data_IF_420344759973
#
_entry.id   IF_420344759973
#
_cell.length_a   1.000
_cell.length_b   1.000
_cell.length_c   1.000
_cell.angle_alpha   90.00
_cell.angle_beta   90.00
_cell.angle_gamma   90.00
#
_symmetry.space_group_name_H-M   'P 1'
#
loop_
_entity.id
_entity.type
_entity.pdbx_description
1 polymer ?
#
# COMPACT_ATOMS: atom_id res chain seq x y z
N UNK A 1 -35.43 -1.64 -4.96
CA UNK A 1 -34.88 -0.60 -3.80
C UNK A 1 -34.58 -2.14 -2.84
N UNK A 2 -34.64 -3.38 -2.72
CA UNK A 2 -33.64 -4.25 -1.76
C UNK A 2 -32.31 -4.52 -2.42
N UNK A 3 -31.98 -5.21 -3.67
CA UNK A 3 -30.61 -4.93 -4.27
C UNK A 3 -29.56 -3.99 -4.19
N UNK A 4 -30.05 -2.56 -3.92
CA UNK A 4 -29.46 -1.39 -3.94
C UNK A 4 -28.52 -1.20 -2.67
N UNK A 5 -29.14 -1.83 -1.71
CA UNK A 5 -28.72 -1.72 -0.05
C UNK A 5 -27.64 -2.83 0.07
N UNK A 6 -27.95 -4.05 -0.60
CA UNK A 6 -27.42 -5.02 -1.09
C UNK A 6 -25.52 -4.73 -1.77
N UNK A 7 -25.43 -4.28 -2.66
CA UNK A 7 -24.98 -3.74 -3.18
C UNK A 7 -23.93 -2.28 -2.40
N UNK A 8 -24.45 -1.48 -1.56
CA UNK A 8 -24.07 -0.55 -0.86
C UNK A 8 -23.05 -1.77 0.30
N UNK A 9 -24.00 -2.61 0.53
CA UNK A 9 -23.30 -3.16 1.80
C UNK A 9 -21.93 -4.13 1.51
N UNK A 10 -21.86 -4.82 -0.05
CA UNK A 10 -20.93 -5.47 -0.48
C UNK A 10 -19.50 -4.88 -1.09
N UNK A 11 -19.88 -3.48 -1.91
CA UNK A 11 -19.19 -2.63 -1.65
C UNK A 11 -18.47 -2.05 -0.42
N UNK A 12 -18.87 -1.71 0.72
CA UNK A 12 -18.57 -1.38 1.67
C UNK A 12 -17.72 -2.32 2.25
N UNK A 13 -18.51 -3.19 2.48
CA UNK A 13 -17.52 -4.32 3.02
C UNK A 13 -16.14 -4.51 2.11
N UNK A 14 -16.15 -4.62 0.95
CA UNK A 14 -14.58 -4.82 -0.01
C UNK A 14 -13.41 -3.54 0.41
N UNK A 15 -14.18 -2.55 0.78
CA UNK A 15 -13.14 -1.50 1.01
C UNK A 15 -13.09 -1.63 2.63
N UNK A 16 -13.48 -2.83 3.64
CA UNK A 16 -12.97 -2.80 5.09
C UNK A 16 -12.16 -3.65 4.91
N UNK A 17 -10.66 -3.42 5.30
CA UNK A 17 -9.49 -4.16 5.61
C UNK A 17 -8.85 -4.99 5.20
N UNK A 18 -8.39 -4.26 3.93
CA UNK A 18 -7.40 -4.28 3.25
C UNK A 18 -5.89 -4.25 3.94
N UNK A 19 -5.14 -5.06 4.91
CA UNK A 19 -3.96 -5.53 5.31
C UNK A 19 -3.14 -4.96 4.22
N UNK A 20 -2.25 -3.94 4.58
CA UNK A 20 -0.99 -3.66 3.43
C UNK A 20 0.08 -5.04 3.52
N UNK A 21 0.50 -5.58 2.38
CA UNK A 21 1.57 -6.64 2.34
C UNK A 21 2.51 -5.64 1.96
N UNK A 22 3.71 -6.24 2.69
CA UNK A 22 5.38 -5.90 2.02
C UNK A 22 6.28 -6.76 1.82
N UNK A 23 7.01 -6.99 1.01
CA UNK A 23 8.09 -7.45 1.32
C UNK A 23 9.10 -7.62 2.49
N UNK A 24 9.39 -8.61 2.95
CA UNK A 24 10.30 -8.81 4.20
C UNK A 24 11.18 -9.51 3.68
N UNK A 25 12.75 -8.63 4.61
CA UNK A 25 14.03 -9.49 4.44
C UNK A 25 14.92 -9.03 3.90
N UNK A 26 16.28 -9.24 3.93
CA UNK A 26 17.80 -8.78 3.56
C UNK A 26 18.18 -9.38 2.46
N UNK A 27 18.19 -8.66 1.26
CA UNK A 27 19.08 -8.89 -0.06
C UNK A 27 20.13 -8.29 -0.02
N UNK A 28 21.06 -8.85 -1.24
CA UNK A 28 22.40 -8.53 -1.29
C UNK A 28 22.06 -8.52 -2.94
N UNK A 29 23.94 -8.38 -3.68
CA UNK A 29 23.60 -8.39 -4.80
C UNK A 29 23.81 -10.13 -5.48
N UNK A 30 23.92 -11.05 -4.80
CA UNK A 30 23.72 -12.39 -4.87
C UNK A 30 22.14 -13.12 -4.37
N UNK A 31 21.98 -12.90 -3.46
CA UNK A 31 20.47 -13.40 -2.86
C UNK A 31 19.78 -12.33 -2.89
N UNK A 32 18.80 -13.14 -3.19
CA UNK A 32 16.99 -12.11 -3.13
C UNK A 32 16.46 -13.18 -2.29
N UNK A 33 16.06 -13.36 -0.57
CA UNK A 33 15.27 -13.95 0.22
C UNK A 33 14.01 -12.56 0.48
N UNK A 34 13.24 -12.69 -0.65
CA UNK A 34 11.81 -11.59 -0.07
C UNK A 34 10.64 -12.67 0.17
N UNK A 35 10.59 -12.64 1.10
CA UNK A 35 8.92 -13.15 1.39
C UNK A 35 8.19 -11.90 1.65
N UNK A 36 6.87 -12.52 0.92
CA UNK A 36 6.13 -11.49 1.46
C UNK A 36 5.34 -11.70 3.10
N UNK A 37 4.96 -10.65 3.66
CA UNK A 37 4.55 -10.43 4.32
C UNK A 37 3.29 -9.34 5.13
N UNK A 38 2.03 -9.92 5.51
CA UNK A 38 0.99 -8.57 5.71
C UNK A 38 1.67 -8.06 6.88
N UNK A 39 1.29 -6.52 7.13
CA UNK A 39 1.94 -5.69 7.91
C UNK A 39 0.58 -5.80 9.10
N UNK A 40 0.56 -6.54 9.92
CA UNK A 40 -0.02 -6.38 11.10
C UNK A 40 -0.02 -5.25 11.79
N UNK A 41 -0.96 -4.30 12.18
CA UNK A 41 -0.63 -3.15 13.51
C UNK A 41 0.22 -3.51 14.61
N UNK A 42 1.02 -2.50 14.40
CA UNK A 42 2.04 -2.23 15.74
C UNK A 42 1.46 -2.16 16.70
N UNK A 43 1.88 -2.77 17.74
CA UNK A 43 1.00 -2.53 19.41
C UNK A 43 0.67 -1.05 19.76
N UNK A 44 -0.34 -0.70 20.55
CA UNK A 44 -1.46 1.06 20.28
C UNK A 44 -1.82 1.30 18.82
N UNK A 45 -2.09 0.19 18.46
CA UNK A 45 -3.28 0.82 17.10
C UNK A 45 -2.81 1.39 16.30
N UNK A 46 -1.69 1.49 15.90
CA UNK A 46 -1.06 2.32 14.13
C UNK A 46 -0.80 1.40 13.49
N UNK A 47 -1.96 1.87 12.83
CA UNK A 47 -1.88 1.47 11.21
C UNK A 47 -0.58 1.42 10.30
N UNK A 48 0.03 0.09 10.13
CA UNK A 48 1.22 0.59 9.33
C UNK A 48 0.70 0.88 7.59
N UNK A 49 0.45 1.95 7.25
CA UNK A 49 0.18 2.72 5.95
C UNK A 49 1.27 2.49 4.99
N UNK A 50 2.88 2.03 5.54
CA UNK A 50 3.89 2.06 4.55
C UNK A 50 4.74 1.16 4.13
N UNK A 51 5.65 0.29 3.33
CA UNK A 51 6.40 -0.49 3.13
C UNK A 51 7.95 0.17 3.36
N UNK A 52 8.87 -0.24 4.02
CA UNK A 52 9.91 0.76 3.97
C UNK A 52 11.01 -0.13 3.16
N UNK A 53 11.80 0.31 2.71
CA UNK A 53 13.36 -0.20 1.84
C UNK A 53 14.23 0.41 2.13
N UNK A 54 15.52 -0.14 2.73
CA UNK A 54 16.29 0.13 3.24
C UNK A 54 18.04 -0.05 2.97
N UNK A 55 18.45 0.96 2.03
CA UNK A 55 19.70 0.78 1.17
C UNK A 55 21.10 0.77 2.32
N UNK A 56 21.91 -0.39 2.24
CA UNK A 56 23.60 0.07 2.99
C UNK A 56 24.42 -0.99 2.56
N UNK A 57 25.31 -0.13 1.93
CA UNK A 57 26.39 -0.63 1.53
C UNK A 57 26.23 -1.90 0.25
N UNK A 58 25.50 -1.65 -0.42
CA UNK A 58 25.05 -2.87 -1.24
C UNK A 58 24.32 -3.51 -0.54
N UNK A 59 23.68 -3.72 0.60
CA UNK A 59 22.46 -4.39 1.34
C UNK A 59 21.20 -3.47 0.92
N UNK A 60 20.11 -4.47 0.34
CA UNK A 60 18.83 -4.04 0.79
C UNK A 60 17.99 -4.23 1.82
N UNK A 61 17.35 -3.83 2.71
CA UNK A 61 16.42 -4.29 3.69
C UNK A 61 15.05 -4.07 3.68
N UNK A 62 14.46 -4.65 3.59
CA UNK A 62 12.63 -4.73 3.73
C UNK A 62 11.64 -4.80 4.59
N UNK A 63 11.44 -4.23 5.10
CA UNK A 63 9.80 -4.47 6.38
C UNK A 63 8.85 -3.40 5.99
N UNK A 64 7.63 -3.70 6.54
CA UNK A 64 6.59 -2.87 7.05
C UNK A 64 7.13 -1.71 8.11
N UNK A 65 6.44 -0.28 7.46
CA UNK A 65 7.60 0.73 8.58
C UNK A 65 6.74 0.94 9.80
N UNK A 66 7.00 -0.24 11.10
CA UNK A 66 6.68 -0.11 12.28
C UNK A 66 7.40 0.94 12.87
N UNK A 67 8.35 1.89 12.67
CA UNK A 67 9.32 2.75 13.25
C UNK A 67 8.04 4.35 13.10
N UNK A 68 7.17 3.91 12.51
CA UNK A 68 6.31 4.87 11.54
C UNK A 68 7.22 6.33 10.90
N UNK A 69 8.44 6.09 10.60
CA UNK A 69 9.46 6.91 9.98
C UNK A 69 8.77 7.45 8.52
N UNK A 70 7.94 6.32 8.09
CA UNK A 70 7.49 6.69 6.39
C UNK A 70 6.34 7.48 6.48
N UNK A 71 5.63 7.27 7.76
CA UNK A 71 4.76 8.11 7.91
C UNK A 71 4.58 9.81 7.67
N UNK A 72 5.77 9.67 8.21
CA UNK A 72 6.45 11.42 8.50
C UNK A 72 7.54 12.02 7.46
N UNK A 73 7.98 11.10 6.30
CA UNK A 73 8.53 11.18 5.07
C UNK A 73 8.00 11.00 3.97
N UNK A 74 6.70 10.32 4.00
CA UNK A 74 5.37 10.29 3.00
C UNK A 74 6.27 9.09 1.85
N UNK A 75 5.75 9.19 0.58
CA UNK A 75 6.01 8.08 -0.41
C UNK A 75 7.36 8.75 -1.46
N UNK A 76 8.60 8.76 -0.37
CA UNK A 76 9.74 8.88 -1.22
C UNK A 76 10.98 8.48 -0.73
N UNK A 77 12.12 9.11 -1.35
CA UNK A 77 13.48 8.18 -0.85
C UNK A 77 14.26 9.35 -0.35
N UNK A 78 15.09 8.86 0.83
CA UNK A 78 15.87 10.06 1.61
C UNK A 78 17.37 9.35 2.03
N UNK A 79 18.21 10.08 1.47
CA UNK A 79 19.72 9.60 1.73
C UNK A 79 19.74 10.38 2.80
N UNK A 80 20.79 8.88 3.92
CA UNK A 80 21.45 9.58 4.92
C UNK A 80 20.69 9.32 6.24
N UNK A 81 20.01 8.65 6.14
CA UNK A 81 18.63 8.65 7.28
C UNK A 81 18.89 7.46 7.87
N UNK A 82 19.04 7.59 9.54
CA UNK A 82 18.66 6.38 10.49
C UNK A 82 17.87 5.53 10.70
N UNK A 83 17.24 4.25 9.92
CA UNK A 83 16.30 3.29 10.27
C UNK A 83 16.63 1.49 10.46
N UNK A 84 16.35 1.49 11.76
CA UNK A 84 16.45 0.17 12.81
C UNK A 84 17.97 0.24 12.87
N UNK A 85 18.04 1.15 13.23
CA UNK A 85 20.19 1.68 13.38
C UNK A 85 21.14 1.58 12.50
N UNK A 86 20.26 1.98 11.52
CA UNK A 86 21.37 1.40 10.26
C UNK A 86 21.36 2.72 9.11
N UNK A 87 22.45 3.00 9.16
CA UNK A 87 22.45 4.64 8.07
C UNK A 87 23.09 3.78 6.41
N UNK A 88 21.54 4.81 6.08
CA UNK A 88 21.61 4.56 4.05
C UNK A 88 20.71 5.41 3.62
N UNK A 89 19.97 5.02 2.77
CA UNK A 89 19.16 5.31 1.67
C UNK A 89 17.73 4.77 2.14
N UNK A 90 16.41 5.41 2.92
CA UNK A 90 15.42 4.75 3.32
C UNK A 90 14.28 5.24 2.04
N UNK A 91 13.97 4.30 1.45
CA UNK A 91 12.70 4.31 0.48
C UNK A 91 11.54 3.84 1.01
N UNK A 92 10.16 4.65 1.05
CA UNK A 92 9.26 4.62 1.57
C UNK A 92 8.21 4.61 0.44
N UNK A 93 7.08 3.47 0.86
CA UNK A 93 5.79 3.17 -0.21
C UNK A 93 4.62 3.15 0.11
N UNK A 94 3.29 3.14 -0.09
CA UNK A 94 1.95 3.18 -0.41
C UNK A 94 1.67 1.96 -1.31
N UNK A 95 1.06 0.89 -0.81
CA UNK A 95 0.68 -0.07 -1.21
C UNK A 95 1.56 -1.48 -1.38
N UNK A 96 0.44 -2.59 -1.79
CA UNK A 96 1.08 -3.85 -1.83
C UNK A 96 2.20 -3.90 -2.63
N UNK A 97 3.46 -4.74 -1.67
CA UNK A 97 4.64 -5.41 -2.62
C UNK A 97 6.04 -4.04 -3.21
N UNK A 98 5.34 -3.19 -2.89
CA UNK A 98 6.11 -2.14 -3.23
C UNK A 98 7.11 -1.58 -3.24
N UNK A 99 7.74 -2.17 -1.61
CA UNK A 99 9.25 -2.07 -1.80
C UNK A 99 10.24 -3.45 -2.25
N UNK A 100 9.54 -3.87 -3.58
CA UNK A 100 10.23 -4.98 -3.82
C UNK A 100 11.26 -4.45 -5.54
N UNK A 101 10.87 -3.49 -6.27
CA UNK A 101 11.54 -2.93 -7.02
C UNK A 101 12.92 -2.25 -6.70
N UNK A 102 13.37 -2.24 -7.80
CA UNK A 102 14.98 -0.87 -8.20
C UNK A 102 14.15 0.11 -7.72
N UNK A 103 13.51 0.89 -7.88
CA UNK A 103 12.75 2.26 -7.63
C UNK A 103 11.23 1.81 -6.80
N UNK A 104 10.85 2.63 -5.28
CA UNK A 104 9.84 2.68 -5.17
C UNK A 104 9.10 3.24 -6.15
N UNK A 105 7.96 2.14 -6.71
CA UNK A 105 6.49 3.33 -7.46
C UNK A 105 5.72 3.06 -6.10
N UNK A 106 5.40 4.92 -6.21
CA UNK A 106 3.94 5.30 -6.12
C UNK A 106 3.26 4.83 -6.63
N UNK A 107 2.10 3.67 -5.84
CA UNK A 107 0.66 3.31 -6.92
C UNK A 107 0.14 4.55 -6.25
N UNK A 108 -0.25 5.33 -7.21
CA UNK A 108 -1.71 6.03 -7.54
C UNK A 108 -2.84 5.41 -6.89
N UNK A 109 -3.54 5.29 -6.06
CA UNK A 109 -4.95 4.60 -6.09
C UNK A 109 -6.10 5.89 -6.72
N UNK A 110 -5.20 6.49 -7.65
CA UNK A 110 -6.34 7.42 -8.19
C UNK A 110 -7.24 6.79 -9.73
N UNK A 111 -6.46 5.76 -9.51
CA UNK A 111 -7.32 4.64 -10.54
C UNK A 111 -8.77 3.96 -10.66
N UNK A 112 -9.03 3.66 -9.34
CA UNK A 112 -9.74 2.98 -8.92
C UNK A 112 -10.75 3.70 -8.61
N UNK A 113 -11.05 4.85 -8.41
CA UNK A 113 -11.92 6.33 -7.82
C UNK A 113 -12.80 6.50 -9.50
N UNK A 114 -12.23 6.30 -10.36
CA UNK A 114 -12.76 6.94 -12.03
C UNK A 114 -13.47 5.83 -12.06
N UNK A 115 -13.31 4.46 -11.66
CA UNK A 115 -13.83 2.90 -11.88
C UNK A 115 -15.31 2.92 -11.66
N UNK A 116 -15.49 3.50 -10.05
CA UNK A 116 -16.78 3.74 -9.13
C UNK A 116 -17.36 4.69 -9.89
N UNK A 117 -16.48 6.10 -10.31
CA UNK A 117 -17.62 6.86 -10.32
C UNK A 117 -18.25 6.37 -12.13
N UNK A 118 -17.85 5.60 -12.75
CA UNK A 118 -18.10 5.46 -14.17
C UNK A 118 -19.11 4.21 -13.74
N UNK A 119 -18.77 3.56 -13.28
CA UNK A 119 -20.08 2.14 -13.04
C UNK A 119 -21.06 3.00 -12.10
N UNK A 120 -21.18 3.53 -11.15
CA UNK A 120 -22.44 4.68 -10.78
C UNK A 120 -23.01 5.22 -11.53
N UNK A 121 -22.33 6.14 -12.73
CA UNK A 121 -23.24 7.14 -13.74
C UNK A 121 -23.66 5.85 -14.56
N UNK A 122 -23.07 4.79 -15.30
CA UNK A 122 -23.58 3.98 -16.02
C UNK A 122 -24.69 3.34 -15.36
N UNK A 123 -25.22 2.32 -13.95
CA UNK A 123 -26.07 2.57 -13.66
C UNK A 123 -27.61 3.19 -13.79
N UNK A 124 -27.30 4.66 -12.74
CA UNK A 124 -28.21 5.78 -13.46
C UNK A 124 -28.75 5.98 -14.63
N UNK A 125 -27.87 5.72 -15.35
CA UNK A 125 -28.19 6.16 -16.88
C UNK A 125 -29.57 4.72 -17.46
N UNK A 126 -28.66 3.54 -16.86
CA UNK A 126 -29.54 2.28 -17.49
C UNK A 126 -31.07 2.54 -16.47
N UNK A 127 -31.13 3.13 -15.77
CA UNK A 127 -32.00 3.06 -14.67
C UNK A 127 -33.29 4.26 -15.17
N UNK A 128 -32.75 5.39 -16.01
CA UNK A 128 -32.99 6.16 -16.08
C UNK A 128 -34.31 6.06 -17.58
N UNK A 129 -33.50 5.30 -18.78
CA UNK A 129 -33.80 4.22 -19.45
C UNK A 129 -34.90 3.56 -19.54
N UNK A 130 -34.64 2.74 -18.31
CA UNK A 130 -36.41 1.52 -18.55
C UNK A 130 -37.29 2.20 -17.75
N UNK A 131 -37.59 3.50 -17.45
CA UNK A 131 -38.71 4.19 -16.88
C UNK A 131 -39.20 5.39 -17.75
N UNK A 132 -38.48 5.48 -18.80
CA UNK A 132 -39.39 6.33 -19.62
C UNK A 132 -40.23 5.29 -21.15
#
# INVERSE_FOLDING_TARGET
MQYFNLIFLINGYIVLTQALECYFGRSNLTSKDLTPQTCVSVGNGVIVEYCAKLNVGGDTIRECDALNQCATLGATCRVNLIYSGLHGELCCCKGDRCNGGASIKSNYQGTFFILTLVTTLASYYFIGVTFI
#
